data_IF_163327711581
#
_entry.id   IF_163327711581
#
_cell.length_a   1.000
_cell.length_b   1.000
_cell.length_c   1.000
_cell.angle_alpha   90.00
_cell.angle_beta   90.00
_cell.angle_gamma   90.00
#
_symmetry.space_group_name_H-M   'P 1'
#
loop_
_entity.id
_entity.type
_entity.pdbx_description
1 polymer ?
#
# COMPACT_ATOMS: atom_id res chain seq x y z
N UNK A 1 5.24 -9.17 17.13
CA UNK A 1 5.26 -8.31 15.62
C UNK A 1 4.00 -9.52 15.13
N UNK A 2 3.91 -10.44 15.18
CA UNK A 2 2.81 -11.72 14.52
C UNK A 2 1.67 -11.27 14.81
N UNK A 3 1.41 -11.08 16.23
CA UNK A 3 -0.43 -10.74 16.63
C UNK A 3 -0.63 -9.55 16.21
N UNK A 4 0.91 -8.31 16.03
CA UNK A 4 0.02 -6.71 15.60
C UNK A 4 -0.14 -6.78 14.21
N UNK A 5 0.29 -7.93 13.06
CA UNK A 5 -0.21 -8.41 11.85
C UNK A 5 -1.32 -9.12 11.91
N UNK A 6 -1.68 -9.37 13.21
CA UNK A 6 -2.87 -9.98 12.93
C UNK A 6 -4.38 -9.37 12.94
N UNK A 7 -3.92 -7.93 14.18
CA UNK A 7 -5.13 -7.35 14.47
C UNK A 7 -4.90 -6.35 13.27
N UNK A 8 -4.12 -6.06 12.29
CA UNK A 8 -4.24 -5.34 11.58
C UNK A 8 -5.14 -6.05 9.93
N UNK A 9 -4.90 -7.36 9.81
CA UNK A 9 -5.26 -8.23 9.54
C UNK A 9 -7.02 -8.06 9.37
N UNK A 10 -7.14 -8.34 10.53
CA UNK A 10 -8.99 -8.44 11.19
C UNK A 10 -9.20 -7.81 10.71
N UNK A 11 -8.44 -6.42 11.24
CA UNK A 11 -9.50 -4.43 10.97
C UNK A 11 -9.67 -4.35 9.52
N UNK A 12 -8.88 -4.85 8.77
CA UNK A 12 -9.38 -5.26 7.27
C UNK A 12 -11.21 -5.60 7.04
N UNK A 13 -11.31 -7.01 7.54
CA UNK A 13 -12.50 -7.94 8.13
C UNK A 13 -13.62 -7.12 8.66
N UNK A 14 -12.88 -6.57 9.76
CA UNK A 14 -13.92 -6.40 10.91
C UNK A 14 -13.46 -4.46 11.17
N UNK A 15 -14.50 -3.61 10.65
CA UNK A 15 -14.35 -2.23 10.21
C UNK A 15 -14.48 -1.28 11.77
N UNK A 16 -14.01 -0.74 12.42
CA UNK A 16 -14.44 -0.37 13.51
C UNK A 16 -14.51 1.60 13.30
N UNK A 17 -15.11 2.32 13.50
CA UNK A 17 -14.71 3.77 13.06
C UNK A 17 -13.12 4.69 13.30
N UNK A 18 -12.63 3.99 14.78
CA UNK A 18 -11.08 3.88 15.05
C UNK A 18 -10.91 2.92 15.53
N UNK A 19 -9.43 2.37 14.94
CA UNK A 19 -8.91 1.22 15.75
C UNK A 19 -9.11 0.63 16.83
N UNK A 20 -8.41 1.86 17.53
CA UNK A 20 -8.60 1.99 19.52
C UNK A 20 -9.77 1.17 19.82
N UNK A 21 -10.91 1.39 19.10
CA UNK A 21 -12.19 1.01 19.09
C UNK A 21 -12.55 -0.51 19.70
N UNK A 22 -11.51 -1.37 19.42
CA UNK A 22 -11.30 -2.85 19.86
C UNK A 22 -10.93 -2.84 21.06
N UNK A 23 -10.55 -1.83 22.04
CA UNK A 23 -10.30 -2.41 23.27
C UNK A 23 -11.39 -1.31 24.35
N UNK A 24 -12.39 -1.12 23.49
CA UNK A 24 -13.79 -0.34 24.44
C UNK A 24 -13.90 -1.75 25.55
N UNK A 25 -14.97 -1.06 26.67
CA UNK A 25 -15.39 -2.30 26.74
C UNK A 25 -17.21 -1.79 26.70
N UNK A 26 -17.58 -1.70 25.84
CA UNK A 26 -18.97 -1.12 25.14
C UNK A 26 -19.03 -2.78 24.46
N UNK A 27 -20.26 -3.32 24.85
CA UNK A 27 -20.30 -4.46 24.35
C UNK A 27 -20.50 -4.65 22.61
N UNK A 28 -20.74 -4.24 21.97
CA UNK A 28 -20.83 -3.30 20.85
C UNK A 28 -19.88 -2.96 19.77
N UNK A 29 -18.42 -3.06 20.55
CA UNK A 29 -17.25 -2.42 19.82
C UNK A 29 -16.24 -3.02 20.65
N UNK A 30 -16.10 -3.58 21.11
CA UNK A 30 -15.05 -4.48 22.25
C UNK A 30 -15.17 -5.87 21.24
N UNK A 31 -14.14 -5.92 20.54
CA UNK A 31 -13.51 -7.28 19.86
C UNK A 31 -12.41 -8.22 21.25
N UNK A 32 -13.28 -9.21 21.78
CA UNK A 32 -12.58 -9.60 22.47
C UNK A 32 -11.36 -10.71 21.60
N UNK A 33 -10.70 -10.94 20.59
CA UNK A 33 -9.83 -11.63 19.85
C UNK A 33 -8.84 -10.56 19.91
N UNK A 34 -9.16 -8.99 19.98
CA UNK A 34 -7.91 -8.09 20.17
C UNK A 34 -7.41 -8.22 21.07
N UNK A 35 -8.93 -7.44 22.28
CA UNK A 35 -8.71 -7.24 23.27
C UNK A 35 -7.55 -8.18 24.17
N UNK A 36 -7.85 -9.54 24.14
CA UNK A 36 -7.65 -10.00 24.63
C UNK A 36 -5.82 -10.38 24.22
N UNK A 37 -5.62 -10.56 22.87
CA UNK A 37 -4.59 -10.91 22.19
C UNK A 37 -2.82 -9.72 22.30
N UNK A 38 -3.65 -8.55 22.50
CA UNK A 38 -2.21 -7.52 22.89
C UNK A 38 -3.29 -6.40 23.50
N UNK A 39 -2.18 -5.80 24.68
CA UNK A 39 -3.20 -4.48 25.50
C UNK A 39 -2.87 -3.86 24.37
N UNK A 40 -3.91 -2.22 24.37
CA UNK A 40 -4.07 -0.95 23.46
C UNK A 40 -2.68 -0.08 23.11
N UNK A 41 -2.36 0.02 24.05
CA UNK A 41 -1.31 0.95 24.31
C UNK A 41 0.30 0.38 23.79
N UNK A 42 0.13 -1.03 23.84
CA UNK A 42 1.10 -1.68 23.58
C UNK A 42 1.01 -1.93 21.71
N UNK A 43 -0.17 -1.77 21.29
CA UNK A 43 -0.51 -1.76 19.58
C UNK A 43 -0.35 -0.07 19.10
N UNK A 44 -0.86 0.33 19.90
CA UNK A 44 -0.47 2.07 19.40
C UNK A 44 1.01 2.56 19.30
N UNK A 45 1.76 2.12 20.40
CA UNK A 45 3.10 2.28 20.72
C UNK A 45 3.91 1.20 19.43
N UNK A 46 3.59 0.15 18.33
CA UNK A 46 3.92 -0.84 18.16
C UNK A 46 3.62 0.48 16.07
N UNK A 47 2.67 0.77 16.21
CA UNK A 47 1.53 1.85 15.14
C UNK A 47 2.82 3.16 15.46
N UNK A 48 3.24 3.27 16.64
CA UNK A 48 4.08 4.95 16.25
C UNK A 48 5.49 4.76 15.66
N UNK A 49 6.16 3.53 16.53
CA UNK A 49 7.53 3.76 16.11
C UNK A 49 7.39 2.14 14.59
N UNK A 50 6.88 1.28 14.29
CA UNK A 50 7.27 0.67 12.92
C UNK A 50 8.14 1.51 11.78
N UNK A 51 9.07 0.67 11.61
CA UNK A 51 9.86 1.39 10.74
C UNK A 51 10.42 -0.29 9.63
N UNK A 52 11.03 0.07 8.64
CA UNK A 52 11.00 -0.80 7.45
C UNK A 52 12.84 -0.42 6.87
N UNK A 53 13.20 0.00 7.44
CA UNK A 53 14.58 0.95 6.84
C UNK A 53 15.29 1.32 7.89
N UNK A 54 16.62 0.58 7.78
CA UNK A 54 17.60 1.55 8.04
C UNK A 54 17.99 3.25 7.81
N UNK A 55 18.15 4.02 9.10
CA UNK A 55 17.75 5.19 8.77
C UNK A 55 19.05 5.97 8.81
N UNK A 56 20.26 4.87 9.25
CA UNK A 56 21.84 4.97 8.83
C UNK A 56 22.10 5.29 7.31
N UNK A 57 21.11 4.44 6.37
CA UNK A 57 21.61 4.08 5.01
C UNK A 57 20.97 4.95 4.29
N UNK A 58 20.71 6.16 4.20
CA UNK A 58 19.58 7.16 3.37
C UNK A 58 19.80 6.94 2.41
N UNK A 59 18.92 6.92 1.03
CA UNK A 59 19.26 7.08 -0.14
C UNK A 59 18.21 8.16 -0.63
N UNK A 60 18.97 9.25 -1.27
CA UNK A 60 18.19 10.36 -1.45
C UNK A 60 17.64 10.39 -2.66
N UNK A 61 17.54 9.75 -3.61
CA UNK A 61 17.07 9.39 -5.10
C UNK A 61 15.32 9.28 -4.14
N UNK A 62 15.13 8.25 -3.46
CA UNK A 62 14.08 7.55 -3.66
C UNK A 62 13.04 7.99 -2.73
N UNK A 63 12.04 8.93 -2.93
CA UNK A 63 10.99 9.22 -1.95
C UNK A 63 10.27 8.24 -1.08
N UNK A 64 10.60 6.76 -1.27
CA UNK A 64 10.11 5.70 -0.63
C UNK A 64 10.91 4.90 -0.12
N UNK A 65 12.06 5.58 0.36
CA UNK A 65 13.86 4.69 0.93
C UNK A 65 12.86 4.05 2.07
N UNK A 66 12.63 4.50 2.92
CA UNK A 66 11.88 3.55 4.09
C UNK A 66 10.96 2.97 4.25
N UNK A 67 10.12 2.57 3.13
CA UNK A 67 9.62 1.50 2.74
C UNK A 67 10.13 0.33 1.82
N UNK A 68 11.16 0.99 1.20
CA UNK A 68 11.33 -0.08 0.03
C UNK A 68 12.38 -1.43 0.83
N UNK A 69 12.47 -1.49 1.85
CA UNK A 69 13.38 -2.95 1.90
C UNK A 69 11.78 -3.68 2.15
N UNK A 70 10.86 -3.41 2.60
CA UNK A 70 9.27 -4.06 2.79
C UNK A 70 8.86 -4.63 1.52
N UNK A 71 8.43 -3.46 0.68
CA UNK A 71 8.21 -3.17 -0.50
C UNK A 71 8.86 -4.47 -1.88
N UNK A 72 10.14 -4.68 -1.83
CA UNK A 72 10.63 -5.38 -2.61
C UNK A 72 10.72 -6.86 -1.88
N UNK A 73 10.72 -7.06 -0.60
CA UNK A 73 10.80 -8.73 0.24
C UNK A 73 9.37 -9.12 -0.33
N UNK A 74 7.80 -7.60 -0.45
CA UNK A 74 6.63 -8.13 -0.84
C UNK A 74 6.59 -8.74 -2.24
N UNK A 75 7.66 -7.73 -3.09
CA UNK A 75 7.20 -7.88 -4.53
C UNK A 75 8.00 -9.45 -4.92
N UNK A 76 9.33 -9.66 -4.42
CA UNK A 76 9.54 -10.84 -4.36
C UNK A 76 9.22 -12.33 -3.76
N UNK A 77 8.42 -12.32 -2.97
CA UNK A 77 7.61 -12.99 -2.14
C UNK A 77 6.24 -13.36 -3.49
N UNK A 78 5.56 -12.33 -3.92
CA UNK A 78 4.84 -12.24 -4.91
C UNK A 78 5.08 -13.36 -6.06
N UNK A 79 6.13 -12.91 -6.67
CA UNK A 79 6.49 -13.78 -8.02
C UNK A 79 6.86 -15.17 -7.52
N UNK A 80 7.44 -15.14 -6.53
CA UNK A 80 7.80 -16.51 -6.03
C UNK A 80 6.78 -17.71 -5.40
N UNK A 81 5.52 -16.79 -5.41
CA UNK A 81 4.49 -17.55 -5.22
C UNK A 81 3.69 -17.68 -6.35
N UNK A 82 3.71 -16.99 -7.24
CA UNK A 82 3.15 -16.90 -8.52
C UNK A 82 3.38 -18.32 -9.68
N UNK A 83 1.83 -18.69 -9.72
CA UNK A 83 2.37 -19.91 -11.39
C UNK A 83 2.01 -18.72 -12.48
N UNK A 84 3.36 -19.29 -13.71
CA UNK A 84 3.47 -18.63 -14.75
C UNK A 84 2.09 -18.93 -15.29
N UNK A 85 1.17 -17.80 -16.39
CA UNK A 85 0.23 -17.72 -17.09
C UNK A 85 0.27 -16.59 -18.13
N UNK A 86 -0.24 -16.66 -19.08
CA UNK A 86 -0.44 -15.96 -20.42
C UNK A 86 -0.65 -14.85 -20.54
N UNK A 87 -1.56 -14.62 -19.55
CA UNK A 87 -2.64 -13.25 -19.43
C UNK A 87 -2.42 -12.46 -18.41
N UNK A 88 -1.77 -11.52 -18.07
CA UNK A 88 -1.43 -10.47 -17.21
C UNK A 88 -2.24 -9.00 -17.77
N UNK A 89 -3.09 -8.60 -16.52
CA UNK A 89 -3.65 -6.95 -16.85
C UNK A 89 -2.39 -5.96 -15.81
N UNK A 90 -2.43 -4.40 -17.06
CA UNK A 90 -1.27 -3.79 -16.16
C UNK A 90 -2.32 -2.57 -15.66
N UNK A 91 -2.46 -2.42 -14.96
CA UNK A 91 -3.65 -0.85 -14.53
C UNK A 91 -3.33 -0.10 -13.16
N UNK A 92 -3.67 1.14 -12.81
CA UNK A 92 -3.23 1.65 -12.16
C UNK A 92 -4.51 1.76 -10.95
N UNK A 93 -4.04 0.91 -9.52
CA UNK A 93 -4.57 1.40 -8.07
C UNK A 93 -4.28 2.39 -7.45
N UNK A 94 -5.28 3.17 -6.62
CA UNK A 94 -5.22 4.10 -5.68
C UNK A 94 -4.80 3.74 -4.57
N UNK A 95 -4.01 4.12 -3.29
CA UNK A 95 -4.32 3.80 -1.95
C UNK A 95 -4.91 5.16 -1.46
N UNK A 96 -5.64 4.95 -0.95
CA UNK A 96 -6.52 5.99 0.05
C UNK A 96 -5.53 6.63 1.30
N UNK A 97 -5.25 8.12 0.88
CA UNK A 97 -4.31 8.65 1.81
C UNK A 97 -4.43 10.34 1.79
N UNK A 98 -5.09 11.15 3.35
CA UNK A 98 -5.68 11.74 3.22
C UNK A 98 -4.64 13.07 4.05
N UNK A 99 -3.30 12.16 4.14
CA UNK A 99 -2.14 12.98 4.97
C UNK A 99 -1.22 14.08 4.12
N UNK A 100 -0.44 14.41 4.66
CA UNK A 100 0.37 15.31 4.10
C UNK A 100 1.48 14.44 3.50
N UNK A 101 1.84 14.24 2.31
CA UNK A 101 3.18 13.60 1.44
C UNK A 101 3.21 14.08 0.28
N UNK A 102 4.47 14.30 0.02
CA UNK A 102 4.60 14.72 -1.69
C UNK A 102 4.09 14.11 -2.80
N UNK A 103 4.49 12.72 -2.38
CA UNK A 103 4.13 11.60 -3.65
C UNK A 103 2.39 11.41 -3.81
N UNK A 104 2.06 12.23 -2.83
CA UNK A 104 -0.14 12.43 -2.58
C UNK A 104 -0.17 12.51 -4.09
N UNK A 105 -1.40 11.91 -4.70
CA UNK A 105 -1.60 12.31 -6.41
C UNK A 105 -3.32 12.81 -5.94
N UNK A 106 -3.88 14.13 -6.70
CA UNK A 106 -4.82 14.19 -6.83
C UNK A 106 -5.58 13.67 -8.52
N UNK A 107 -5.98 12.73 -8.70
CA UNK A 107 -6.70 12.05 -9.56
C UNK A 107 -8.29 12.60 -9.67
N UNK A 108 -8.64 13.57 -10.74
CA UNK A 108 -10.05 14.13 -10.88
C UNK A 108 -11.06 13.22 -11.55
N UNK A 109 -10.62 12.25 -12.19
CA UNK A 109 -11.82 11.22 -13.02
C UNK A 109 -11.78 10.47 -11.83
N UNK A 110 -11.46 9.95 -10.62
CA UNK A 110 -11.95 8.56 -9.82
C UNK A 110 -12.51 8.79 -8.60
N UNK A 111 -13.20 8.13 -8.45
CA UNK A 111 -14.05 8.06 -7.43
C UNK A 111 -13.47 8.28 -6.08
N UNK A 112 -12.35 8.03 -6.09
CA UNK A 112 -10.91 8.04 -4.85
C UNK A 112 -10.17 9.09 -5.48
N UNK A 113 -10.06 10.24 -4.90
CA UNK A 113 -9.39 11.30 -5.78
C UNK A 113 -8.07 11.82 -5.27
N UNK A 114 -7.82 11.29 -3.96
CA UNK A 114 -6.62 11.73 -3.01
C UNK A 114 -6.15 10.52 -2.48
N UNK A 115 -5.09 9.92 -3.05
CA UNK A 115 -4.30 8.99 -2.84
C UNK A 115 -2.65 8.93 -3.39
N UNK A 116 -1.96 7.39 -2.96
CA UNK A 116 -1.07 6.83 -3.69
C UNK A 116 -1.09 6.44 -4.78
N UNK A 117 -1.17 6.88 -6.12
CA UNK A 117 -0.90 6.16 -7.15
C UNK A 117 0.38 5.18 -7.50
N UNK A 118 -0.42 3.56 -7.91
CA UNK A 118 0.41 2.62 -7.99
C UNK A 118 -0.07 1.78 -8.88
N UNK A 119 1.04 1.21 -10.11
CA UNK A 119 1.03 0.78 -10.83
C UNK A 119 0.99 -0.78 -10.70
N UNK A 120 -0.11 -1.51 -10.98
CA UNK A 120 0.01 -2.84 -10.32
C UNK A 120 0.19 -3.80 -11.83
N UNK A 121 0.92 -4.96 -11.84
CA UNK A 121 0.35 -6.09 -12.86
C UNK A 121 -0.21 -7.31 -11.98
N UNK A 122 -0.97 -7.43 -12.26
CA UNK A 122 -2.03 -8.62 -12.32
C UNK A 122 -2.57 -9.78 -12.78
N UNK A 123 -2.87 -11.14 -12.50
CA UNK A 123 -3.34 -12.19 -13.19
C UNK A 123 -5.01 -11.93 -13.34
N UNK A 124 -4.99 -12.52 -14.51
CA UNK A 124 -6.83 -12.29 -14.20
C UNK A 124 -8.13 -12.88 -13.20
N UNK A 125 -7.34 -13.66 -12.46
CA UNK A 125 -7.94 -14.19 -10.82
C UNK A 125 -7.34 -13.38 -10.12
N UNK A 126 -7.01 -12.08 -10.25
CA UNK A 126 -6.77 -10.77 -9.62
C UNK A 126 -5.39 -10.70 -8.53
N UNK A 127 -4.61 -11.66 -9.14
CA UNK A 127 -3.75 -12.40 -8.16
C UNK A 127 -2.88 -10.84 -8.17
N UNK A 128 -2.04 -9.79 -7.12
CA UNK A 128 -0.97 -9.34 -7.47
C UNK A 128 0.29 -9.95 -7.53
N UNK A 129 0.82 -9.52 -9.02
CA UNK A 129 2.04 -10.35 -9.07
C UNK A 129 3.68 -8.80 -9.22
N UNK A 130 3.15 -7.96 -9.65
CA UNK A 130 4.18 -7.06 -9.56
C UNK A 130 3.31 -5.55 -9.32
N UNK A 131 4.17 -4.19 -8.68
CA UNK A 131 3.91 -3.53 -8.27
C UNK A 131 4.66 -2.05 -8.82
N UNK A 132 4.64 -1.16 -8.51
CA UNK A 132 5.12 0.27 -8.30
C UNK A 132 4.34 1.65 -8.30
N UNK A 133 5.17 1.92 -6.86
CA UNK A 133 4.61 3.05 -7.07
C UNK A 133 5.27 4.51 -7.34
N UNK A 134 4.23 5.13 -8.14
CA UNK A 134 4.47 6.48 -9.04
C UNK A 134 5.03 7.51 -7.47
N UNK A 135 6.18 8.23 -7.93
CA UNK A 135 7.02 8.95 -7.12
C UNK A 135 7.06 10.50 -7.75
N UNK A 136 6.09 10.90 -8.65
CA UNK A 136 6.26 11.88 -9.37
C UNK A 136 7.06 11.78 -10.67
N UNK A 137 7.63 12.78 -11.48
CA UNK A 137 8.19 12.54 -12.69
C UNK A 137 10.09 12.04 -12.37
N UNK A 138 10.05 10.79 -12.87
CA UNK A 138 11.20 10.67 -12.65
C UNK A 138 12.27 11.19 -13.07
N UNK A 139 13.53 11.82 -12.95
CA UNK A 139 14.45 12.62 -14.14
C UNK A 139 15.56 11.59 -14.71
N UNK A 140 15.17 10.09 -14.79
CA UNK A 140 15.55 9.16 -15.52
C UNK A 140 14.45 8.48 -16.31
N UNK A 141 13.42 8.60 -16.04
CA UNK A 141 12.34 7.97 -17.30
C UNK A 141 12.37 8.34 -18.62
N UNK A 142 12.45 7.13 -19.61
CA UNK A 142 12.58 7.76 -20.93
C UNK A 142 11.28 8.10 -21.34
N UNK A 143 11.42 9.94 -21.37
CA UNK A 143 10.14 10.52 -21.97
C UNK A 143 9.74 10.25 -22.86
N UNK A 144 9.86 9.52 -24.10
CA UNK A 144 9.57 8.76 -25.19
C UNK A 144 8.48 7.89 -24.76
N UNK A 145 8.33 7.03 -23.83
CA UNK A 145 7.41 6.49 -23.62
C UNK A 145 6.54 6.62 -22.37
N UNK A 146 6.99 7.63 -21.82
CA UNK A 146 5.75 8.63 -21.01
C UNK A 146 4.91 9.09 -22.25
N UNK A 147 5.57 9.80 -23.17
CA UNK A 147 4.53 10.63 -24.17
C UNK A 147 3.57 9.40 -24.81
N UNK A 148 4.36 8.16 -24.97
CA UNK A 148 3.36 7.18 -26.04
C UNK A 148 2.28 6.64 -25.24
N UNK A 149 2.66 6.32 -23.75
CA UNK A 149 1.25 5.73 -22.83
C UNK A 149 0.14 7.02 -22.67
N UNK A 150 0.62 8.00 -22.31
CA UNK A 150 -0.06 9.08 -22.36
C UNK A 150 -1.38 9.61 -23.82
N UNK A 151 -0.88 9.21 -25.01
CA UNK A 151 -1.39 9.39 -26.13
C UNK A 151 -2.53 8.38 -26.20
N UNK A 152 -1.57 6.82 -25.67
CA UNK A 152 -2.79 5.51 -25.94
C UNK A 152 -3.67 6.03 -25.07
N UNK A 153 -3.59 6.50 -23.82
CA UNK A 153 -4.81 6.90 -22.68
C UNK A 153 -5.87 8.17 -23.63
N UNK A 154 -5.19 8.74 -24.36
CA UNK A 154 -6.35 10.01 -24.88
C UNK A 154 -6.97 9.27 -26.28
N UNK A 155 -6.39 8.09 -26.88
CA UNK A 155 -6.98 7.53 -28.37
C UNK A 155 -7.94 6.47 -27.95
N UNK A 156 -8.44 6.35 -26.61
CA UNK A 156 -9.36 5.58 -26.58
C UNK A 156 -10.62 5.39 -26.12
N UNK A 157 -10.60 6.69 -26.45
CA UNK A 157 -12.32 7.67 -25.86
C UNK A 157 -12.67 8.25 -27.59
#
# INVERSE_FOLDING_TARGET
MKVFIGILILSGYNTVPVKKRFWENASDLRNDLVYNAMCRDRFVQIMKYMHCADNTKINPIGKFFKLRPLLNKLKKKFIENWKAEQCLDYDECIIVYFGRHSCKQFIRSKPIRFGYKVWCINTPDGYLLNFDVYQGRNPNSNSHFEEEFENLQHSSL
#
